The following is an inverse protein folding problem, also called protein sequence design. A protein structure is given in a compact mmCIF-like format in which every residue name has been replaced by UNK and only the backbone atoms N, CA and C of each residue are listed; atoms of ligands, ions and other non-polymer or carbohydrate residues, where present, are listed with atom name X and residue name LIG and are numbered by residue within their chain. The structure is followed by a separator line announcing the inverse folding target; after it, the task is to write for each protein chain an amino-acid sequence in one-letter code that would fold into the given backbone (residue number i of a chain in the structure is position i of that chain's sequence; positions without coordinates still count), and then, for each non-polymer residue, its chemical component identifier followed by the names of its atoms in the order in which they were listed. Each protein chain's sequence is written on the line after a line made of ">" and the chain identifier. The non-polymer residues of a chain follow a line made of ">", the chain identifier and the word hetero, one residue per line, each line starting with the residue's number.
data_IF_031858311641
#
_entry.id   IF_031858311641
#
_cell.length_a   1.000
_cell.length_b   1.000
_cell.length_c   1.000
_cell.angle_alpha   90.00
_cell.angle_beta   90.00
_cell.angle_gamma   90.00
#
_symmetry.space_group_name_H-M   'P 1'
#
loop_
_entity.id
_entity.type
_entity.pdbx_description
1 polymer ?
#
# COMPACT_ATOMS: atom_id res chain seq x y z
N UNK A 1 6.82 3.52 -20.56
CA UNK A 1 6.92 4.16 -19.18
C UNK A 1 6.72 3.30 -18.28
N UNK A 2 7.43 3.31 -17.07
CA UNK A 2 7.40 2.64 -15.62
C UNK A 2 6.15 2.81 -15.07
N UNK A 3 5.75 1.06 -14.74
CA UNK A 3 4.96 1.24 -13.48
C UNK A 3 5.41 2.20 -12.25
N UNK A 4 4.40 2.59 -11.49
CA UNK A 4 4.44 3.60 -10.11
C UNK A 4 3.36 3.40 -9.72
N UNK A 5 3.18 3.67 -8.50
CA UNK A 5 2.87 3.50 -7.81
C UNK A 5 3.06 4.05 -5.88
N UNK A 6 2.08 4.07 -5.04
CA UNK A 6 2.59 4.91 -3.73
C UNK A 6 1.70 4.32 -2.67
N UNK A 7 2.91 4.00 -1.73
CA UNK A 7 2.16 3.36 -0.34
C UNK A 7 2.12 4.50 0.58
N UNK A 8 1.00 4.35 1.64
CA UNK A 8 0.97 5.36 2.83
C UNK A 8 0.91 4.47 3.99
N UNK A 9 1.43 4.64 4.82
CA UNK A 9 1.61 3.58 6.15
C UNK A 9 1.21 4.59 6.98
N UNK A 10 -0.01 4.75 7.92
CA UNK A 10 -0.38 5.39 9.13
C UNK A 10 -0.73 4.43 10.11
N UNK A 11 -0.17 5.40 11.12
CA UNK A 11 -0.01 4.56 12.70
C UNK A 11 -0.41 5.72 14.04
N UNK A 12 -1.22 4.82 14.97
CA UNK A 12 -1.18 5.52 15.91
C UNK A 12 -0.32 5.37 17.12
N UNK A 13 0.52 6.35 18.02
CA UNK A 13 1.54 5.68 19.38
C UNK A 13 1.12 7.43 19.97
N UNK A 14 1.36 6.53 21.19
CA UNK A 14 1.33 7.52 22.08
C UNK A 14 0.43 9.13 22.49
N UNK A 15 -0.80 8.53 21.41
CA UNK A 15 -2.15 9.89 21.61
C UNK A 15 -0.93 10.91 19.77
N UNK A 16 -0.62 10.33 19.14
CA UNK A 16 -0.18 10.34 17.87
C UNK A 16 -0.59 9.94 16.45
N UNK A 17 -0.68 10.45 15.83
CA UNK A 17 -0.92 10.08 14.53
C UNK A 17 0.47 10.26 13.81
N UNK A 18 1.34 8.97 13.22
CA UNK A 18 2.23 8.90 12.68
C UNK A 18 2.31 8.89 10.86
N UNK A 19 3.25 9.07 10.27
CA UNK A 19 2.99 8.67 8.56
C UNK A 19 3.89 8.30 7.92
N UNK A 20 4.12 7.29 7.30
CA UNK A 20 5.24 6.93 5.85
C UNK A 20 4.97 7.04 5.35
N UNK A 21 4.99 7.84 4.01
CA UNK A 21 4.46 7.63 2.73
C UNK A 21 5.41 7.37 1.39
N UNK A 22 5.65 6.61 1.05
CA UNK A 22 6.85 5.91 0.14
C UNK A 22 6.10 5.86 -1.59
N UNK A 23 6.89 6.36 -2.65
CA UNK A 23 6.93 6.54 -4.08
C UNK A 23 7.50 5.15 -4.51
N UNK A 24 6.97 4.43 -5.04
CA UNK A 24 7.87 3.18 -6.01
C UNK A 24 7.38 3.11 -7.43
N UNK A 25 8.79 2.75 -7.81
CA UNK A 25 8.71 2.14 -9.39
C UNK A 25 9.07 0.85 -9.33
N UNK A 26 8.29 0.59 -10.27
CA UNK A 26 7.52 -1.23 -10.69
C UNK A 26 7.10 -1.94 -9.25
N UNK A 27 6.35 -1.23 -8.70
CA UNK A 27 5.42 -2.05 -7.71
C UNK A 27 4.13 -2.04 -8.01
N UNK A 28 2.92 -3.08 -8.33
CA UNK A 28 1.82 -3.03 -8.85
C UNK A 28 1.19 -4.81 -8.56
N UNK A 29 -0.09 -4.63 -8.85
CA UNK A 29 -0.79 -6.18 -8.55
C UNK A 29 -0.15 -7.04 -7.73
N UNK A 30 0.27 -8.33 -7.48
CA UNK A 30 0.55 -8.83 -6.65
C UNK A 30 1.62 -7.77 -5.52
N UNK A 31 3.13 -7.49 -5.93
CA UNK A 31 3.45 -6.89 -5.93
C UNK A 31 2.97 -5.53 -4.40
N UNK A 32 2.24 -4.85 -4.71
CA UNK A 32 1.27 -3.74 -3.78
C UNK A 32 0.77 -4.86 -3.19
N UNK A 33 -0.11 -5.89 -2.97
CA UNK A 33 -1.00 -6.03 -2.36
C UNK A 33 0.21 -6.98 -1.30
N UNK A 34 1.44 -7.57 -1.46
CA UNK A 34 2.26 -8.40 -0.85
C UNK A 34 3.18 -7.31 0.23
N UNK A 35 3.45 -6.15 -0.31
CA UNK A 35 3.59 -4.91 0.68
C UNK A 35 3.11 -4.60 1.77
N UNK A 36 1.42 -4.35 1.41
CA UNK A 36 0.71 -3.80 1.65
C UNK A 36 0.48 -4.91 2.89
N UNK A 37 0.08 -6.36 3.14
CA UNK A 37 0.10 -7.76 3.89
C UNK A 37 0.88 -7.44 4.86
N UNK A 38 2.42 -7.48 3.93
CA UNK A 38 2.76 -8.11 5.43
C UNK A 38 3.48 -6.64 6.03
N UNK A 39 3.12 -4.94 5.79
CA UNK A 39 3.43 -3.89 6.61
C UNK A 39 2.88 -3.85 7.70
N UNK A 40 1.46 -4.25 6.98
CA UNK A 40 0.36 -4.39 8.18
C UNK A 40 0.63 -5.03 8.73
N UNK A 41 0.91 -6.91 8.43
CA UNK A 41 1.10 -7.98 9.37
C UNK A 41 2.41 -7.09 10.84
N UNK A 42 3.60 -6.88 10.25
CA UNK A 42 4.34 -6.37 11.19
C UNK A 42 4.43 -5.34 11.93
N UNK A 43 2.98 -4.05 11.23
CA UNK A 43 3.21 -2.69 12.05
C UNK A 43 2.13 -3.58 13.20
N UNK A 44 0.84 -4.23 13.01
CA UNK A 44 0.11 -4.53 13.89
C UNK A 44 0.87 -5.43 15.00
N UNK A 45 1.71 -6.63 15.04
CA UNK A 45 2.60 -6.88 15.82
C UNK A 45 3.56 -5.77 16.50
N UNK A 46 3.91 -4.97 15.81
CA UNK A 46 4.73 -4.35 16.79
C UNK A 46 4.69 -2.99 17.27
N UNK A 47 3.20 -2.79 17.53
CA UNK A 47 3.13 -0.99 17.77
C UNK A 47 2.95 -0.90 18.95
N UNK A 48 2.63 -1.90 19.67
CA UNK A 48 2.66 -1.81 20.87
C UNK A 48 4.78 -1.75 22.21
N UNK A 49 5.72 -2.01 20.89
CA UNK A 49 6.77 -2.06 21.07
C UNK A 49 7.60 -0.90 20.25
N UNK A 50 8.81 -0.31 20.92
CA UNK A 50 9.38 0.51 20.28
C UNK A 50 10.10 -0.12 18.70
N UNK A 51 10.02 0.39 17.90
CA UNK A 51 10.89 0.54 16.59
C UNK A 51 11.14 1.70 16.03
N UNK A 52 12.37 1.31 14.87
CA UNK A 52 12.85 2.67 14.56
C UNK A 52 12.22 3.00 12.94
N UNK A 53 11.88 4.38 12.83
CA UNK A 53 10.95 4.35 11.81
C UNK A 53 11.59 3.99 10.22
N UNK A 54 13.43 4.18 10.39
CA UNK A 54 13.77 3.22 8.76
C UNK A 54 13.53 1.79 9.14
N UNK A 55 13.30 1.14 10.21
CA UNK A 55 12.89 -0.40 10.20
C UNK A 55 11.89 -0.89 9.60
N UNK A 56 10.68 0.22 9.69
CA UNK A 56 9.50 0.72 8.68
C UNK A 56 9.30 0.86 7.73
N UNK A 57 10.26 1.57 7.31
CA UNK A 57 10.37 1.73 5.43
C UNK A 57 11.19 0.95 5.12
N UNK A 58 12.28 -0.34 5.86
CA UNK A 58 12.36 -1.11 5.13
C UNK A 58 11.71 -2.43 4.90
N UNK A 59 10.78 -2.68 6.12
CA UNK A 59 9.65 -3.19 6.03
C UNK A 59 8.48 -3.15 4.61
N UNK A 60 8.34 -1.88 4.10
CA UNK A 60 7.56 -1.27 3.45
C UNK A 60 8.36 -1.18 1.86
N UNK A 61 9.49 -1.28 1.82
CA UNK A 61 10.31 -1.37 0.20
C UNK A 61 10.85 -2.91 0.23
N UNK A 62 9.94 -4.15 1.09
CA UNK A 62 10.34 -5.54 1.03
C UNK A 62 9.16 -6.08 -0.15
N UNK A 63 9.29 -6.56 -1.05
CA UNK A 63 8.58 -7.66 -1.34
C UNK A 63 8.89 -9.06 -1.12
N UNK A 64 8.14 -9.61 0.21
CA UNK A 64 8.16 -11.21 0.67
C UNK A 64 8.08 -11.99 0.18
N UNK A 65 7.07 -12.10 -1.23
CA UNK A 65 6.21 -12.92 -1.93
C UNK A 65 7.46 -13.39 -3.09
N UNK A 66 8.52 -12.33 -3.62
CA UNK A 66 9.14 -11.98 -4.96
C UNK A 66 10.82 -12.08 -3.85
N UNK A 67 10.89 -12.04 -3.00
CA UNK A 67 12.11 -11.98 -2.28
C UNK A 67 13.22 -10.61 -3.05
N UNK A 68 12.51 -9.58 -2.83
CA UNK A 68 12.77 -8.77 -3.58
C UNK A 68 12.39 -7.27 -2.65
N UNK A 69 13.90 -6.53 -2.16
CA UNK A 69 13.66 -4.71 -1.91
C UNK A 69 13.87 -3.97 -2.80
N UNK A 70 13.17 -3.04 -2.95
CA UNK A 70 12.64 -1.81 -3.70
C UNK A 70 12.85 -0.58 -3.35
N UNK A 71 14.21 0.38 -3.59
CA UNK A 71 14.29 1.25 -2.71
C UNK A 71 13.16 2.53 -3.38
N UNK A 72 12.66 3.28 -2.35
CA UNK A 72 11.15 3.67 -2.14
C UNK A 72 12.13 5.36 -2.45
N UNK A 73 11.50 6.42 -2.86
CA UNK A 73 11.25 8.28 -2.33
C UNK A 73 10.54 8.64 -1.28
N UNK A 74 10.67 9.60 -0.29
CA UNK A 74 9.88 9.15 0.79
C UNK A 74 8.91 10.57 0.04
N UNK A 75 7.89 10.58 0.03
CA UNK A 75 6.96 11.59 0.13
C UNK A 75 6.63 12.84 0.58
N UNK A 76 7.16 12.36 1.94
CA UNK A 76 6.63 13.57 3.00
C UNK A 76 7.69 14.28 2.84
N UNK A 77 9.05 14.17 2.73
CA UNK A 77 10.55 14.69 2.59
C UNK A 77 10.72 15.50 1.51
N UNK A 78 10.51 14.98 0.46
CA UNK A 78 10.88 15.50 -0.98
C UNK A 78 9.75 16.43 -1.61
N UNK A 79 9.29 17.00 -0.51
CA UNK A 79 8.13 18.40 -0.97
C UNK A 79 8.54 19.67 0.32
N UNK A 80 9.73 19.63 0.67
CA UNK A 80 10.02 20.74 1.86
C UNK A 80 10.29 21.97 0.91
N UNK A 81 10.41 21.53 -0.70
CA UNK A 81 11.16 23.00 -1.00
C UNK A 81 9.97 23.06 -2.76
N UNK A 82 8.84 22.87 -2.67
CA UNK A 82 7.68 23.60 -3.35
C UNK A 82 6.22 23.94 -2.28
N UNK A 83 6.04 24.85 -2.56
CA UNK A 83 4.70 25.68 -2.28
C UNK A 83 3.49 25.06 -1.57
N UNK A 84 3.53 23.92 -2.41
CA UNK A 84 2.00 23.27 -2.84
C UNK A 84 2.54 22.24 -2.08
N UNK A 85 2.19 21.50 -1.10
CA UNK A 85 1.91 20.26 -1.02
C UNK A 85 1.16 19.19 -2.00
N UNK A 86 1.43 19.01 -3.27
CA UNK A 86 0.69 17.73 -3.90
C UNK A 86 0.99 16.50 -3.31
N UNK A 87 0.20 15.73 -2.86
CA UNK A 87 0.06 14.01 -2.60
C UNK A 87 0.47 13.22 -3.77
N UNK A 88 0.41 14.12 -4.82
CA UNK A 88 0.33 13.14 -5.99
C UNK A 88 1.90 14.50 -6.77
N UNK A 89 3.39 13.46 -7.18
CA UNK A 89 4.23 14.37 -7.72
C UNK A 89 3.51 13.70 -9.22
N UNK A 90 3.19 14.86 -10.09
CA UNK A 90 3.13 15.37 -11.26
C UNK A 90 3.20 13.75 -12.07
N UNK A 91 1.78 13.08 -12.56
CA UNK A 91 1.43 12.96 -13.55
C UNK A 91 1.86 10.92 -14.25
N UNK A 92 2.58 10.34 -13.09
CA UNK A 92 2.99 9.32 -13.89
C UNK A 92 2.79 7.78 -12.86
N UNK A 93 1.32 8.17 -12.28
CA UNK A 93 0.86 7.10 -11.19
C UNK A 93 -0.02 6.41 -11.88
N UNK A 94 0.43 5.26 -12.17
CA UNK A 94 -0.32 4.37 -12.88
C UNK A 94 -0.60 2.68 -12.85
N UNK A 95 -0.19 2.48 -11.90
CA UNK A 95 -0.71 1.30 -10.89
C UNK A 95 -0.97 1.87 -9.41
N UNK A 96 -1.92 2.52 -9.27
CA UNK A 96 -2.82 2.93 -7.88
C UNK A 96 -2.01 3.76 -6.70
N UNK A 97 -2.74 3.27 -5.29
CA UNK A 97 -2.04 3.43 -3.96
C UNK A 97 -2.58 2.30 -2.98
N UNK A 98 -1.78 2.04 -2.16
CA UNK A 98 -1.81 1.24 -0.89
C UNK A 98 -1.84 1.70 0.29
N UNK A 99 -2.86 1.96 1.13
CA UNK A 99 -3.17 2.70 2.52
C UNK A 99 -2.93 1.67 3.30
N UNK A 100 -2.86 1.88 4.36
CA UNK A 100 -2.46 0.93 5.54
C UNK A 100 -2.80 2.22 6.84
N UNK A 101 -3.60 1.74 7.77
CA UNK A 101 -3.49 2.57 9.24
C UNK A 101 -3.96 1.13 10.00
N UNK A 102 -2.45 1.74 11.22
CA UNK A 102 -3.22 0.55 12.41
C UNK A 102 -3.00 1.05 13.86
N UNK A 103 -4.20 0.79 13.92
CA UNK A 103 -4.62 1.84 15.69
C UNK A 103 -3.60 1.67 16.71
N UNK A 104 -3.64 2.27 18.31
CA UNK A 104 -2.66 2.01 19.01
C UNK A 104 -2.82 0.76 19.52
N UNK A 105 -4.07 0.27 19.30
CA UNK A 105 -4.74 -1.63 19.80
C UNK A 105 -4.60 -2.26 19.17
N UNK A 106 -3.61 -1.82 17.96
CA UNK A 106 -3.67 -3.17 16.61
C UNK A 106 -4.47 -3.29 15.65
N UNK A 107 -5.50 -2.33 16.11
CA UNK A 107 -6.76 -2.81 15.08
C UNK A 107 -6.26 -2.51 13.08
N UNK A 108 -6.00 -3.30 12.60
CA UNK A 108 -5.50 -2.55 11.05
C UNK A 108 -6.83 -2.28 9.97
N UNK A 109 -6.98 -0.77 9.24
CA UNK A 109 -7.54 -0.95 8.24
C UNK A 109 -6.59 -0.76 7.05
N UNK A 110 -7.15 -1.41 5.80
CA UNK A 110 -6.61 -0.61 4.45
C UNK A 110 -7.06 -0.56 3.67
N UNK A 111 -6.57 0.26 2.72
CA UNK A 111 -7.47 -0.15 1.19
C UNK A 111 -6.16 0.21 -0.01
N UNK A 112 -6.67 -0.10 -1.09
CA UNK A 112 -6.28 0.13 -2.58
C UNK A 112 -6.97 0.88 -2.95
N UNK A 113 -6.34 2.07 -3.93
CA UNK A 113 -7.17 2.69 -5.15
C UNK A 113 -6.57 3.16 -6.20
N UNK A 114 -7.72 2.76 -7.19
CA UNK A 114 -6.89 3.06 -9.08
C UNK A 114 -6.29 4.26 -8.91
N UNK A 115 -5.88 4.82 -10.03
CA UNK A 115 -5.16 6.05 -10.50
C UNK A 115 -5.48 6.97 -10.23
N UNK A 116 -6.96 7.57 -10.84
CA UNK A 116 -7.81 8.38 -11.18
C UNK A 116 -8.47 8.89 -9.92
N UNK A 117 -9.12 7.75 -8.85
CA UNK A 117 -9.86 7.91 -7.77
C UNK A 117 -9.36 7.57 -6.78
N UNK A 118 -9.57 8.57 -5.36
CA UNK A 118 -9.57 8.26 -3.91
C UNK A 118 -10.82 7.21 -3.78
N UNK A 119 -11.21 6.19 -4.35
CA UNK A 119 -12.09 5.46 -3.68
C UNK A 119 -11.54 4.23 -3.45
N UNK A 120 -11.74 4.01 -2.20
CA UNK A 120 -11.10 2.59 -1.55
C UNK A 120 -11.59 1.39 -2.41
N UNK A 121 -10.71 0.72 -2.70
CA UNK A 121 -10.73 -0.81 -3.22
C UNK A 121 -10.52 -1.87 -2.23
N UNK A 122 -11.25 -2.84 -2.23
CA UNK A 122 -10.13 -3.83 -1.33
C UNK A 122 -9.17 -4.38 -2.15
N UNK A 123 -8.26 -5.39 -1.77
CA UNK A 123 -7.37 -6.20 -2.98
C UNK A 123 -7.81 -7.28 -3.64
N UNK A 124 -8.98 -7.75 -3.94
CA UNK A 124 -9.65 -8.44 -5.35
C UNK A 124 -10.07 -7.16 -6.35
N UNK A 125 -10.66 -5.86 -5.53
CA UNK A 125 -11.00 -4.89 -6.59
C UNK A 125 -9.79 -4.61 -7.23
N UNK A 126 -8.81 -4.08 -6.11
CA UNK A 126 -7.49 -3.89 -6.60
C UNK A 126 -6.54 -4.80 -8.07
N UNK A 127 -6.36 -5.90 -7.48
CA UNK A 127 -6.09 -6.74 -8.87
C UNK A 127 -6.85 -7.03 -10.19
N UNK A 128 -8.30 -6.58 -9.89
CA UNK A 128 -9.35 -6.50 -11.03
C UNK A 128 -8.74 -5.54 -11.54
N UNK A 129 -8.36 -3.96 -10.89
CA UNK A 129 -8.15 -3.00 -11.77
C UNK A 129 -6.78 -2.58 -12.55
N UNK A 130 -6.00 -3.41 -11.67
CA UNK A 130 -4.43 -3.15 -12.08
C UNK A 130 -4.16 -4.36 -13.37
N UNK A 131 -4.39 -5.22 -13.48
CA UNK A 131 -4.43 -6.15 -14.46
C UNK A 131 -5.58 -6.33 -15.35
N UNK A 132 -6.53 -5.40 -15.41
CA UNK A 132 -7.17 -5.28 -16.48
C UNK A 132 -6.51 -4.16 -17.72
N UNK A 133 -5.71 -3.25 -17.20
CA UNK A 133 -4.87 -2.50 -18.60
C UNK A 133 -3.71 -3.32 -18.92
N UNK A 134 -2.99 -4.65 -18.09
CA UNK A 134 -1.99 -5.63 -18.90
C UNK A 134 -2.52 -6.50 -20.20
N UNK A 135 -1.59 -5.77 -21.21
CA UNK A 135 -2.49 -6.17 -22.74
C UNK A 135 -2.18 -7.89 -23.05
N UNK A 136 -1.95 -8.48 -22.22
CA UNK A 136 -2.37 -10.07 -22.23
C UNK A 136 -3.41 -10.31 -21.12
N UNK A 137 -4.68 -10.72 -21.59
CA UNK A 137 -5.74 -11.40 -20.99
C UNK A 137 -6.12 -11.67 -19.89
N UNK A 138 -6.40 -10.91 -18.85
CA UNK A 138 -5.94 -10.86 -17.47
C UNK A 138 -5.27 -11.72 -16.94
N UNK A 139 -4.50 -11.31 -16.57
CA UNK A 139 -3.13 -12.36 -15.58
C UNK A 139 -4.19 -12.57 -14.64
N UNK A 140 -5.02 -12.18 -13.52
CA UNK A 140 -5.49 -12.79 -12.51
C UNK A 140 -6.52 -13.69 -12.64
N UNK A 141 -7.15 -13.67 -14.04
CA UNK A 141 -8.10 -15.00 -14.20
C UNK A 141 -7.49 -15.84 -15.41
N UNK A 142 -6.70 -15.53 -15.89
CA UNK A 142 -6.00 -16.85 -16.99
C UNK A 142 -5.77 -17.98 -16.19
N UNK A 143 -5.98 -19.08 -16.62
CA UNK A 143 -5.75 -20.36 -15.79
C UNK A 143 -4.26 -20.57 -15.67
N UNK A 144 -3.36 -20.41 -16.32
CA UNK A 144 -1.62 -20.70 -16.12
C UNK A 144 -1.32 -20.12 -15.11
N UNK A 145 -1.40 -18.35 -15.39
CA UNK A 145 -0.97 -17.80 -14.25
C UNK A 145 -1.85 -17.74 -12.82
N UNK A 146 -2.81 -18.14 -12.79
CA UNK A 146 -3.93 -18.41 -11.62
C UNK A 146 -3.27 -19.69 -10.73
N UNK A 147 -2.68 -20.41 -11.08
CA UNK A 147 -2.32 -21.79 -10.76
C UNK A 147 -0.58 -21.50 -10.40
N UNK A 148 -0.23 -20.27 -10.82
CA UNK A 148 1.21 -20.02 -10.48
C UNK A 148 1.55 -19.56 -8.51
N UNK A 149 2.91 -20.72 -8.48
CA UNK A 149 3.10 -20.51 -6.66
C UNK A 149 3.10 -18.96 -6.54
N UNK A 150 2.95 -17.87 -7.32
CA UNK A 150 3.05 -16.68 -6.83
C UNK A 150 2.03 -15.91 -6.46
N UNK A 151 0.71 -16.53 -7.33
CA UNK A 151 -0.58 -16.21 -7.14
C UNK A 151 -1.21 -17.34 -6.19
N UNK A 152 -0.89 -18.04 -5.99
CA UNK A 152 -0.92 -18.80 -4.30
C UNK A 152 -0.27 -18.02 -3.18
N UNK A 153 0.73 -17.25 -3.07
CA UNK A 153 0.88 -16.23 -2.33
C UNK A 153 0.09 -15.28 -2.09
N UNK A 154 -0.52 -14.57 -3.05
CA UNK A 154 -1.13 -13.38 -3.90
C UNK A 154 -2.76 -13.59 -2.94
N UNK A 155 -2.88 -14.80 -3.10
CA UNK A 155 -4.52 -14.87 -2.96
C UNK A 155 -3.96 -15.23 -1.41
N UNK A 156 -3.21 -15.97 -0.44
CA UNK A 156 -2.87 -16.10 0.56
C UNK A 156 -2.92 -14.63 1.48
N UNK A 157 -2.54 -13.51 0.77
CA UNK A 157 -2.28 -12.46 1.17
C UNK A 157 -3.79 -11.54 1.53
N UNK A 158 -4.29 -11.71 0.11
CA UNK A 158 -5.68 -11.43 0.26
C UNK A 158 -6.51 -12.18 1.58
N UNK A 159 -6.15 -13.52 1.68
CA UNK A 159 -7.08 -14.09 2.40
C UNK A 159 -6.82 -13.37 4.18
N UNK A 160 -5.54 -12.76 4.20
CA UNK A 160 -5.12 -12.70 5.72
C UNK A 160 -5.44 -11.23 5.79
N UNK A 161 -5.50 -10.40 4.31
CA UNK A 161 -6.12 -9.02 4.77
C UNK A 161 -7.41 -9.34 5.05
N UNK A 162 -8.61 -9.88 4.29
CA UNK A 162 -9.99 -10.15 4.81
C UNK A 162 -9.95 -10.53 6.50
N UNK A 163 -9.11 -11.49 7.15
CA UNK A 163 -9.23 -12.21 8.43
C UNK A 163 -8.36 -11.02 9.38
N UNK A 164 -7.80 -10.33 9.29
CA UNK A 164 -6.98 -9.76 9.90
C UNK A 164 -7.20 -7.50 9.65
N UNK A 165 -7.63 -7.81 9.04
CA UNK A 165 -8.07 -6.11 8.42
C UNK A 165 -9.30 -5.58 8.31
N UNK A 166 -9.75 -4.62 8.00
CA UNK A 166 -11.35 -3.61 7.64
C UNK A 166 -10.88 -2.86 6.36
N UNK A 167 -11.62 -3.20 5.77
CA UNK A 167 -11.63 -2.13 4.56
C UNK A 167 -11.82 -0.33 5.05
N UNK A 168 -11.02 0.13 4.62
CA UNK A 168 -11.04 2.05 4.55
C UNK A 168 -12.46 2.64 4.73
N UNK A 169 -13.61 3.35 4.94
CA UNK A 169 -14.53 3.98 4.53
C UNK A 169 -13.61 5.31 3.31
N UNK A 170 -14.42 5.89 2.84
CA UNK A 170 -14.17 6.50 2.10
C UNK A 170 -13.85 8.15 3.04
N UNK A 171 -14.61 8.25 3.44
CA UNK A 171 -14.56 9.23 4.83
C UNK A 171 -13.18 9.26 5.58
N UNK A 172 -12.72 7.64 5.67
CA UNK A 172 -11.47 7.67 7.03
C UNK A 172 -10.49 7.91 5.64
N UNK A 173 -10.58 7.37 4.93
CA UNK A 173 -9.74 7.45 3.44
C UNK A 173 -9.20 9.55 3.48
N UNK A 174 -10.50 9.55 3.12
CA UNK A 174 -10.15 11.19 3.50
C UNK A 174 -10.08 12.13 4.36
N UNK A 175 -10.07 11.67 5.56
CA UNK A 175 -9.51 12.14 6.92
C UNK A 175 -8.15 11.91 7.05
N UNK A 176 -7.54 10.83 6.38
CA UNK A 176 -6.23 10.54 6.32
C UNK A 176 -5.00 11.23 5.65
N UNK A 177 -5.87 11.46 4.14
CA UNK A 177 -4.86 11.94 3.31
C UNK A 177 -5.26 13.66 3.85
N UNK A 178 -6.06 14.10 4.53
CA UNK A 178 -5.97 15.45 5.01
C UNK A 178 -5.23 15.90 6.27
N UNK A 179 -4.66 14.88 6.62
CA UNK A 179 -3.85 14.78 8.02
C UNK A 179 -2.51 14.67 7.55
N UNK A 180 -1.88 14.52 6.30
CA UNK A 180 -0.67 14.37 5.99
C UNK A 180 -0.15 15.98 5.64
N UNK A 181 -0.80 16.72 5.51
CA UNK A 181 -1.02 18.19 5.37
C UNK A 181 -0.99 18.94 6.61
N UNK A 182 -1.11 18.69 7.79
CA UNK A 182 -1.25 19.66 9.24
C UNK A 182 -0.14 19.37 9.94
#
# INVERSE_FOLDING_TARGET
>A
MGQRSEIYVFYEKNGKKHVVARYFGWNYAERMVSRVTYTAGWLKNRIDVSFAKPSLVSIVETNFDMIDHMQSSDIVNHHTTFDTVSVFPDGNLNDGRGFIFVSEKGDVKYCFTDNDSLKPLDANAYMKFDTFYCYDEYKWTNREYRFSAQMKKCRDNIRWLKKNASLLTEDELNTLIKGIYQ
#
